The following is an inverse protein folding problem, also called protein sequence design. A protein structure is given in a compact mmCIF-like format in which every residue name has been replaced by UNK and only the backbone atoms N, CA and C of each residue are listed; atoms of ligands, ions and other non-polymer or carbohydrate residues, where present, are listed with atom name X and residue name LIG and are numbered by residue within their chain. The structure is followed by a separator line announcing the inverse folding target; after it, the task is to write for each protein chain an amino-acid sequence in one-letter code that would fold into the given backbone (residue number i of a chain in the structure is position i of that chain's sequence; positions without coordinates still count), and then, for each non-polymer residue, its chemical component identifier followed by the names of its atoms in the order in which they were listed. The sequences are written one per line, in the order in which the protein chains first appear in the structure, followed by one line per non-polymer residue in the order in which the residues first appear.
data_IF_451633781065
#
_entry.id   IF_451633781065
#
_cell.length_a   1.000
_cell.length_b   1.000
_cell.length_c   1.000
_cell.angle_alpha   90.00
_cell.angle_beta   90.00
_cell.angle_gamma   90.00
#
_symmetry.space_group_name_H-M   'P 1'
#
loop_
_entity.id
_entity.type
_entity.pdbx_description
1 polymer ?
#
# COMPACT_ATOMS: atom_id res chain seq x y z
N UNK A 1 -6.84 16.75 6.81
CA UNK A 1 -7.44 15.80 7.34
C UNK A 1 -8.83 15.51 6.86
N UNK A 2 -9.23 13.67 6.28
CA UNK A 2 -10.14 13.58 6.25
C UNK A 2 -10.77 13.26 7.22
N UNK A 3 -12.42 13.80 7.20
CA UNK A 3 -13.00 13.76 8.66
C UNK A 3 -13.70 12.31 8.57
N UNK A 4 -13.12 11.68 9.37
CA UNK A 4 -13.84 10.25 10.02
C UNK A 4 -13.71 10.16 11.22
N UNK A 5 -15.10 9.87 11.51
CA UNK A 5 -16.02 10.10 12.89
C UNK A 5 -16.19 9.05 13.31
N UNK A 6 -15.09 8.28 14.55
CA UNK A 6 -15.30 6.90 14.82
C UNK A 6 -15.27 7.09 16.38
N UNK A 7 -15.84 5.90 17.09
CA UNK A 7 -15.72 5.77 18.57
C UNK A 7 -14.13 5.38 18.76
N UNK A 8 -13.08 5.47 20.13
CA UNK A 8 -12.03 5.17 20.18
C UNK A 8 -12.08 3.77 20.16
N UNK A 9 -12.93 3.02 20.58
CA UNK A 9 -13.35 1.21 20.63
C UNK A 9 -13.45 0.75 19.38
N UNK A 10 -13.50 1.56 18.52
CA UNK A 10 -13.50 1.37 16.72
C UNK A 10 -11.86 1.34 15.89
N UNK A 11 -11.15 1.30 16.83
CA UNK A 11 -9.76 1.83 16.56
C UNK A 11 -8.97 0.27 17.05
N UNK A 12 -8.33 -0.15 16.09
CA UNK A 12 -7.45 -1.24 16.56
C UNK A 12 -5.85 -0.72 15.94
N UNK A 13 -4.83 -0.46 17.39
CA UNK A 13 -3.39 0.10 16.49
C UNK A 13 -2.81 -1.16 15.94
N UNK A 14 -1.88 -1.27 14.62
CA UNK A 14 -1.31 -2.27 14.03
C UNK A 14 0.24 -1.83 13.74
N UNK A 15 1.18 -2.50 14.13
CA UNK A 15 2.31 -2.47 13.30
C UNK A 15 2.23 -2.22 11.90
N UNK A 16 1.57 -1.35 11.07
CA UNK A 16 1.27 -0.49 9.88
C UNK A 16 0.19 -1.36 9.19
N UNK A 17 -0.55 -0.85 7.68
CA UNK A 17 -1.04 -1.28 7.07
C UNK A 17 -1.01 -3.04 6.78
N UNK A 18 0.19 -3.48 6.48
CA UNK A 18 0.23 -4.95 6.08
C UNK A 18 -0.26 -5.80 7.11
N UNK A 19 0.22 -5.63 8.64
CA UNK A 19 0.00 -6.14 9.83
C UNK A 19 -1.62 -5.60 10.12
N UNK A 20 -2.28 -4.86 9.93
CA UNK A 20 -3.40 -4.28 10.01
C UNK A 20 -4.69 -5.38 8.84
N UNK A 21 -4.45 -5.40 8.11
CA UNK A 21 -5.14 -5.98 6.39
C UNK A 21 -5.37 -7.56 7.00
N UNK A 22 -3.42 -7.98 7.52
CA UNK A 22 -3.60 -9.68 7.53
C UNK A 22 -4.73 -9.91 8.79
N UNK A 23 -4.85 -8.92 10.36
CA UNK A 23 -5.59 -9.25 11.28
C UNK A 23 -6.96 -8.55 10.91
N UNK A 24 -7.09 -8.17 9.60
CA UNK A 24 -9.11 -8.06 9.53
C UNK A 24 -8.97 -9.42 8.18
N UNK A 25 -8.24 -10.01 7.78
CA UNK A 25 -8.09 -11.29 7.05
C UNK A 25 -8.70 -12.67 7.77
N UNK A 26 -7.74 -12.63 8.93
CA UNK A 26 -7.95 -13.20 10.19
C UNK A 26 -9.20 -13.14 10.61
N UNK A 27 -9.72 -12.08 11.01
CA UNK A 27 -11.32 -11.76 11.21
C UNK A 27 -12.44 -12.32 10.44
N UNK A 28 -12.04 -12.61 9.55
CA UNK A 28 -12.99 -12.36 8.05
C UNK A 28 -13.02 -14.14 8.10
N UNK A 29 -12.27 -14.71 8.44
CA UNK A 29 -12.12 -16.32 8.54
C UNK A 29 -11.03 -16.88 7.88
N UNK A 30 -11.32 -18.52 7.05
CA UNK A 30 -10.78 -19.09 6.16
C UNK A 30 -10.52 -19.24 4.43
N UNK A 31 -10.08 -19.18 3.81
CA UNK A 31 -10.92 -19.83 2.38
C UNK A 31 -11.57 -18.04 1.63
N UNK A 32 -11.04 -17.29 2.14
CA UNK A 32 -11.45 -16.00 1.31
C UNK A 32 -10.94 -15.91 0.20
N UNK A 33 -12.20 -15.23 -0.41
CA UNK A 33 -11.70 -14.54 -1.90
C UNK A 33 -12.13 -13.31 -2.02
N UNK A 34 -10.40 -12.72 -2.21
CA UNK A 34 -9.96 -11.34 -1.64
C UNK A 34 -9.62 -10.80 -3.33
N UNK A 35 -10.54 -9.64 -2.94
CA UNK A 35 -10.19 -8.83 -4.39
C UNK A 35 -9.20 -7.94 -4.34
N UNK A 36 -8.59 -7.94 -5.22
CA UNK A 36 -7.15 -6.58 -5.06
C UNK A 36 -7.17 -6.02 -6.36
N UNK A 37 -6.62 -4.32 -6.47
CA UNK A 37 -6.52 -3.99 -7.62
C UNK A 37 -5.55 -4.71 -8.20
N UNK A 38 -5.44 -4.23 -9.92
CA UNK A 38 -4.78 -4.59 -10.28
C UNK A 38 -4.25 -3.88 -11.42
N UNK A 39 -3.20 -2.89 -11.90
CA UNK A 39 -2.40 -2.61 -11.13
C UNK A 39 -2.42 -2.34 -9.71
N UNK A 40 -1.50 -2.75 -8.48
CA UNK A 40 -1.54 -2.64 -7.24
C UNK A 40 -0.81 -2.31 -6.35
N UNK A 41 -0.69 -2.21 -4.99
CA UNK A 41 0.42 -2.21 -4.48
C UNK A 41 1.09 -3.22 -4.15
N UNK A 42 2.42 -4.26 -4.17
CA UNK A 42 2.67 -5.81 -4.28
C UNK A 42 2.85 -5.75 -2.70
N UNK A 43 3.10 -5.05 -2.02
CA UNK A 43 3.40 -5.65 -0.23
C UNK A 43 2.16 -6.08 0.10
N UNK A 44 1.45 -4.93 -0.13
CA UNK A 44 -0.34 -5.69 0.25
C UNK A 44 -0.98 -6.61 -0.63
N UNK A 45 -0.94 -6.66 -1.84
CA UNK A 45 -1.57 -7.75 -2.64
C UNK A 45 -1.39 -8.91 -2.31
N UNK A 46 -0.10 -9.23 -1.67
CA UNK A 46 0.62 -10.79 -1.27
C UNK A 46 -0.17 -11.07 -0.05
N UNK A 47 -0.36 -10.62 0.29
CA UNK A 47 -0.88 -10.35 2.05
C UNK A 47 -2.28 -11.58 2.11
N UNK A 48 -2.93 -11.90 1.09
CA UNK A 48 -3.72 -12.64 0.76
C UNK A 48 -2.99 -14.13 0.37
N UNK A 49 -2.68 -14.20 -0.78
CA UNK A 49 -2.05 -15.58 -0.82
C UNK A 49 -0.90 -15.89 0.27
N UNK A 50 -0.44 -14.82 1.29
CA UNK A 50 0.61 -15.98 2.45
C UNK A 50 -0.45 -16.27 3.80
N UNK A 51 -1.74 -16.01 3.43
CA UNK A 51 -2.69 -16.54 4.29
C UNK A 51 -3.36 -17.80 3.91
N UNK A 52 -3.41 -17.79 2.96
CA UNK A 52 -4.03 -19.03 2.22
C UNK A 52 -5.39 -18.53 1.49
N UNK A 53 -5.41 -17.25 1.21
CA UNK A 53 -7.06 -16.70 0.93
C UNK A 53 -6.72 -16.60 -0.86
N UNK A 54 -7.80 -17.04 -1.54
CA UNK A 54 -7.89 -16.56 -3.28
C UNK A 54 -7.51 -15.08 -3.61
N UNK A 55 -6.90 -14.99 -3.91
CA UNK A 55 -6.52 -13.47 -4.68
C UNK A 55 -7.06 -13.78 -5.54
N UNK A 56 -8.23 -12.57 -6.47
CA UNK A 56 -8.61 -12.17 -7.47
C UNK A 56 -8.26 -10.84 -7.74
N UNK A 57 -7.74 -10.71 -9.13
CA UNK A 57 -6.97 -9.37 -9.34
C UNK A 57 -8.42 -8.33 -10.28
N UNK A 58 -8.49 -7.25 -9.74
CA UNK A 58 -9.35 -6.29 -10.40
C UNK A 58 -8.67 -5.47 -11.25
N UNK A 59 -9.42 -5.02 -12.12
CA UNK A 59 -9.01 -4.05 -13.40
C UNK A 59 -8.73 -2.38 -12.55
N UNK A 60 -8.22 -1.86 -13.11
CA UNK A 60 -7.72 -0.43 -12.73
C UNK A 60 -7.71 0.46 -13.83
N UNK A 61 -8.62 1.59 -14.03
CA UNK A 61 -7.89 2.94 -14.65
C UNK A 61 -7.31 4.26 -14.09
N UNK A 62 -7.30 5.20 -15.06
CA UNK A 62 -7.19 6.13 -14.33
C UNK A 62 -7.33 6.76 -13.20
N UNK A 63 -8.88 6.35 -13.05
CA UNK A 63 -9.76 6.99 -12.34
C UNK A 63 -9.73 5.52 -10.93
N UNK A 64 -8.56 4.87 -10.78
CA UNK A 64 -8.76 3.67 -9.81
C UNK A 64 -9.84 2.39 -10.11
N UNK A 65 -9.94 2.08 -8.73
CA UNK A 65 -10.77 0.60 -9.28
C UNK A 65 -11.80 0.48 -10.16
N UNK A 66 -11.93 -0.12 -11.33
CA UNK A 66 -13.04 -0.40 -11.96
C UNK A 66 -14.23 -0.99 -11.51
N UNK A 67 -15.48 -0.36 -11.26
CA UNK A 67 -16.18 -0.95 -10.01
C UNK A 67 -17.77 -1.63 -10.60
N UNK A 68 -17.81 -1.65 -12.03
CA UNK A 68 -18.76 -2.17 -12.92
C UNK A 68 -18.56 -3.86 -12.95
N UNK A 69 -19.67 -4.77 -12.46
CA UNK A 69 -19.56 -6.08 -12.84
C UNK A 69 -18.53 -6.62 -11.65
N UNK A 70 -18.35 -6.14 -10.56
CA UNK A 70 -17.79 -6.49 -9.88
C UNK A 70 -17.85 -8.17 -8.88
N UNK A 71 -17.32 -9.41 -8.71
CA UNK A 71 -17.66 -10.84 -8.78
C UNK A 71 -17.77 -10.59 -7.03
N UNK A 72 -18.75 -11.80 -6.64
CA UNK A 72 -19.07 -11.91 -5.27
C UNK A 72 -17.48 -12.70 -4.78
N UNK A 73 -17.39 -11.32 -3.32
CA UNK A 73 -16.21 -11.57 -2.76
C UNK A 73 -15.97 -11.05 -1.28
N UNK A 74 -15.66 -11.86 -0.82
CA UNK A 74 -15.60 -11.75 0.68
C UNK A 74 -14.96 -10.26 1.56
N UNK A 75 -13.88 -10.07 0.60
CA UNK A 75 -13.39 -8.71 0.74
C UNK A 75 -13.00 -7.88 -0.17
N UNK A 76 -12.62 -6.41 -0.64
CA UNK A 76 -12.25 -5.47 -1.33
C UNK A 76 -10.71 -4.92 -0.49
N UNK A 77 -9.87 -4.93 -1.28
CA UNK A 77 -8.66 -3.62 -0.93
C UNK A 77 -8.64 -3.07 -1.91
N UNK A 78 -8.96 -1.71 -1.85
CA UNK A 78 -9.16 -0.65 -2.61
C UNK A 78 -7.97 0.66 -1.93
N UNK A 79 -7.26 1.23 -2.77
CA UNK A 79 -6.37 2.66 -2.43
C UNK A 79 -7.75 4.15 -3.26
N UNK A 80 -8.73 4.30 -2.74
CA UNK A 80 -9.57 5.55 -3.63
C UNK A 80 -9.08 6.94 -3.13
N UNK A 81 -8.13 7.03 -2.89
CA UNK A 81 -7.94 8.22 -2.21
C UNK A 81 -6.71 8.73 -3.41
N UNK A 82 -6.13 7.61 -3.69
CA UNK A 82 -4.75 7.75 -4.36
C UNK A 82 -4.33 6.53 -5.04
N UNK A 83 -5.11 5.74 -6.06
CA UNK A 83 -4.55 4.85 -6.36
C UNK A 83 -3.07 4.38 -6.98
N UNK A 84 -3.02 2.94 -6.38
CA UNK A 84 -0.85 3.06 -6.38
C UNK A 84 -0.77 1.74 -7.88
N UNK A 85 -0.44 1.94 -8.80
CA UNK A 85 0.64 2.88 -8.73
C UNK A 85 0.33 4.49 -9.06
N UNK A 86 -0.68 4.52 -10.15
CA UNK A 86 -1.06 5.29 -11.84
C UNK A 86 -1.99 6.63 -10.73
N UNK A 87 -1.80 6.88 -9.38
CA UNK A 87 -2.23 7.80 -8.92
C UNK A 87 -3.65 8.70 -9.12
N UNK A 88 -4.52 7.67 -9.72
CA UNK A 88 -5.85 8.02 -9.91
C UNK A 88 -6.78 8.19 -8.15
N UNK A 89 -7.99 8.88 -8.31
CA UNK A 89 -8.73 9.11 -7.39
C UNK A 89 -9.90 8.37 -7.67
N UNK A 90 -10.74 7.41 -7.25
CA UNK A 90 -12.39 6.82 -7.01
C UNK A 90 -13.12 8.03 -7.29
N UNK A 91 -13.66 8.39 -8.27
CA UNK A 91 -14.43 9.01 -8.69
C UNK A 91 -15.97 8.97 -7.31
N UNK A 92 -17.10 10.05 -7.19
CA UNK A 92 -18.08 9.58 -6.33
C UNK A 92 -18.78 8.30 -7.04
N UNK A 93 -18.86 8.69 -8.07
CA UNK A 93 -20.41 7.31 -8.60
C UNK A 93 -19.63 5.77 -8.63
N UNK A 94 -18.18 5.64 -8.57
CA UNK A 94 -17.52 4.50 -8.79
C UNK A 94 -17.51 4.32 -7.07
N UNK A 95 -17.73 5.40 -5.74
CA UNK A 95 -17.57 4.98 -4.60
C UNK A 95 -19.13 4.55 -4.00
N UNK A 96 -20.04 4.99 -4.32
CA UNK A 96 -21.38 4.75 -4.63
C UNK A 96 -21.86 3.29 -4.85
N UNK A 97 -21.35 2.66 -6.05
CA UNK A 97 -20.84 1.67 -6.56
C UNK A 97 -20.68 0.22 -5.97
N UNK A 98 -19.39 0.70 -5.58
CA UNK A 98 -18.72 0.06 -4.30
C UNK A 98 -19.38 -0.21 -2.88
N UNK A 99 -19.74 0.96 -2.39
CA UNK A 99 -20.75 0.75 -1.26
C UNK A 99 -21.68 0.09 -1.23
N UNK A 100 -22.67 0.08 -2.52
CA UNK A 100 -24.07 -0.72 -2.87
C UNK A 100 -23.39 -2.08 -3.04
N UNK A 101 -22.29 -2.36 -3.95
CA UNK A 101 -22.02 -3.92 -3.83
C UNK A 101 -21.34 -4.64 -2.91
N UNK A 102 -20.85 -3.67 -1.33
CA UNK A 102 -20.67 -4.30 0.01
C UNK A 102 -22.14 -4.43 0.48
N UNK A 103 -22.71 -3.73 0.65
CA UNK A 103 -24.03 -3.51 0.77
C UNK A 103 -25.34 -4.67 0.27
N UNK A 104 -24.73 -5.08 -0.91
CA UNK A 104 -25.63 -6.12 -1.22
C UNK A 104 -25.00 -7.75 -1.12
N UNK A 105 -23.82 -7.67 -1.07
CA UNK A 105 -22.98 -9.00 -1.49
C UNK A 105 -22.41 -10.16 0.42
N UNK A 106 -22.87 -8.47 1.21
CA UNK A 106 -22.09 -8.36 2.59
C UNK A 106 -20.78 -8.44 2.53
N UNK A 107 -19.46 -7.92 1.59
CA UNK A 107 -18.58 -8.09 1.69
C UNK A 107 -18.11 -6.94 2.35
N UNK A 108 -16.76 -7.04 2.59
CA UNK A 108 -15.95 -5.96 3.09
C UNK A 108 -15.04 -5.05 2.37
N UNK A 109 -15.43 -3.71 2.36
CA UNK A 109 -14.06 -2.79 1.53
C UNK A 109 -13.24 -2.67 2.72
N UNK A 110 -11.90 -3.14 1.88
CA UNK A 110 -10.61 -2.42 3.19
C UNK A 110 -9.58 -1.46 2.38
N UNK A 111 -10.11 -0.36 3.02
CA UNK A 111 -9.47 0.99 2.39
C UNK A 111 -8.61 1.06 2.99
N UNK A 112 -7.32 1.05 2.37
CA UNK A 112 -6.62 1.37 2.39
C UNK A 112 -5.47 3.25 2.01
N UNK A 113 -5.28 3.76 3.40
CA UNK A 113 -5.21 5.37 2.97
C UNK A 113 -3.91 5.13 3.51
N UNK A 114 -3.17 5.15 2.94
CA UNK A 114 -1.32 5.50 2.49
C UNK A 114 -0.90 6.74 2.66
N UNK A 115 -1.30 7.48 1.99
CA UNK A 115 -0.93 9.08 1.53
C UNK A 115 -2.21 10.13 1.53
N UNK A 116 -3.24 10.15 2.11
CA UNK A 116 -4.29 10.80 1.56
C UNK A 116 -4.04 12.51 2.36
N UNK A 117 -3.57 12.32 3.11
CA UNK A 117 -3.04 13.81 3.30
C UNK A 117 -1.75 14.56 2.59
N UNK A 118 -1.30 13.59 1.70
CA UNK A 118 -0.15 14.74 0.80
C UNK A 118 -0.66 14.37 -0.31
N UNK A 119 -1.69 14.45 -0.24
CA UNK A 119 -1.96 15.39 -1.94
C UNK A 119 -1.90 17.06 -2.28
N UNK A 120 -1.61 17.14 -3.55
CA UNK A 120 -0.99 17.71 -4.00
C UNK A 120 -1.95 18.75 -4.96
N UNK A 121 -2.78 18.48 -5.28
CA UNK A 121 -3.68 19.06 -6.11
C UNK A 121 -5.27 18.92 -5.25
N UNK A 122 -5.87 20.01 -5.26
CA UNK A 122 -7.29 19.21 -4.93
C UNK A 122 -7.73 19.38 -3.57
N UNK A 123 -9.40 19.04 -2.90
CA UNK A 123 -9.89 18.71 -1.73
C UNK A 123 -9.41 17.19 -1.45
N UNK A 124 -9.18 17.09 -0.19
CA UNK A 124 -9.09 15.82 0.38
C UNK A 124 -10.51 15.41 -0.20
N UNK A 125 -10.58 14.09 -0.58
CA UNK A 125 -12.28 13.28 -0.85
C UNK A 125 -12.48 12.29 0.69
N UNK A 126 -13.71 12.56 0.64
CA UNK A 126 -14.16 11.43 2.10
C UNK A 126 -13.71 10.66 1.86
N UNK A 127 -13.76 9.94 2.73
CA UNK A 127 -13.16 8.47 3.19
C UNK A 127 -14.50 7.61 2.74
N UNK A 128 -14.12 6.33 2.47
CA UNK A 128 -15.08 5.21 2.14
C UNK A 128 -15.88 4.66 3.51
N UNK A 129 -14.65 4.92 4.58
CA UNK A 129 -15.42 4.66 5.37
C UNK A 129 -16.81 5.45 6.03
N UNK A 130 -16.38 6.82 5.76
CA UNK A 130 -17.93 7.36 6.03
C UNK A 130 -18.93 7.56 5.51
N UNK A 131 -18.82 6.68 4.27
CA UNK A 131 -20.03 6.30 2.85
C UNK A 131 -20.71 5.33 3.63
N UNK A 132 -20.00 4.03 3.83
CA UNK A 132 -20.29 2.78 4.69
C UNK A 132 -19.85 2.73 5.63
N UNK A 133 -19.75 2.69 6.65
CA UNK A 133 -19.01 1.91 7.83
C UNK A 133 -19.38 1.34 8.61
N UNK A 134 -20.26 0.45 8.15
CA UNK A 134 -20.88 -0.82 8.41
C UNK A 134 -19.79 -2.33 7.66
N UNK A 135 -19.46 -1.63 6.40
CA UNK A 135 -19.09 -2.57 4.91
C UNK A 135 -17.84 -2.07 4.98
N UNK A 136 -16.90 -0.86 6.11
CA UNK A 136 -15.73 -0.27 5.29
C UNK A 136 -14.77 -0.72 6.71
N UNK A 137 -13.73 -1.15 6.50
CA UNK A 137 -12.36 -1.03 7.18
C UNK A 137 -11.78 -0.10 6.89
N UNK A 138 -11.26 0.67 7.58
CA UNK A 138 -10.09 1.89 7.06
C UNK A 138 -9.07 1.29 7.14
N UNK A 139 -7.59 1.31 7.08
CA UNK A 139 -6.03 0.88 7.20
C UNK A 139 -5.63 2.46 7.10
N UNK A 140 -5.12 3.09 7.99
CA UNK A 140 -4.14 4.27 8.26
C UNK A 140 -2.83 3.80 8.75
N UNK A 141 -1.77 4.52 8.27
CA UNK A 141 -0.23 4.49 8.59
C UNK A 141 0.38 5.54 8.90
N UNK A 142 1.27 6.13 9.79
CA UNK A 142 2.19 6.43 9.97
C UNK A 142 3.31 7.08 8.71
N UNK A 143 3.54 5.73 8.59
CA UNK A 143 4.93 5.33 7.53
C UNK A 143 5.16 6.59 6.49
N UNK A 144 3.90 7.35 6.04
CA UNK A 144 4.08 7.79 4.76
C UNK A 144 4.34 9.75 5.89
N UNK A 145 3.73 9.85 6.51
CA UNK A 145 4.03 10.93 6.71
C UNK A 145 4.80 11.17 8.19
N UNK A 146 5.58 10.16 9.26
CA UNK A 146 6.48 10.18 9.41
C UNK A 146 7.95 9.62 9.49
N UNK A 147 8.25 8.35 9.63
CA UNK A 147 8.92 7.46 8.85
C UNK A 147 8.37 5.84 8.68
N UNK A 148 8.65 5.15 7.97
CA UNK A 148 8.51 3.87 8.12
C UNK A 148 8.37 3.11 9.07
N UNK A 149 9.90 3.34 10.03
CA UNK A 149 10.17 2.82 10.51
C UNK A 149 9.64 2.97 12.03
N UNK A 150 8.97 3.40 12.22
CA UNK A 150 7.92 3.98 13.27
C UNK A 150 6.94 2.27 13.59
N UNK A 151 6.75 1.62 12.58
CA UNK A 151 6.24 0.46 12.38
C UNK A 151 4.62 0.72 13.51
N UNK A 152 4.47 1.73 12.90
CA UNK A 152 2.76 2.04 13.08
C UNK A 152 1.66 2.55 12.53
N UNK A 153 0.42 1.90 12.79
CA UNK A 153 -0.79 2.34 11.90
C UNK A 153 -1.65 1.58 12.70
N UNK A 154 -3.04 1.80 12.10
CA UNK A 154 -4.54 1.66 12.58
C UNK A 154 -5.38 1.16 11.55
N UNK A 155 -6.73 0.60 12.57
CA UNK A 155 -7.51 0.08 11.28
C UNK A 155 -8.83 0.94 12.40
N UNK A 156 -9.51 1.54 11.38
CA UNK A 156 -10.68 1.85 12.02
C UNK A 156 -11.89 0.74 11.23
N UNK A 157 -12.77 -0.19 12.29
CA UNK A 157 -13.22 -1.03 11.86
C UNK A 157 -14.78 -0.92 11.93
N UNK A 158 -15.62 -1.70 11.15
CA UNK A 158 -16.97 -1.86 11.68
C UNK A 158 -17.05 -2.14 12.97
N UNK A 159 -17.98 -2.31 13.54
CA UNK A 159 -18.67 -2.40 14.72
C UNK A 159 -18.55 -3.66 15.12
N UNK A 160 -19.32 -4.47 14.24
CA UNK A 160 -19.47 -6.09 14.28
C UNK A 160 -18.03 -6.35 13.97
N UNK A 161 -16.73 -6.42 13.56
CA UNK A 161 -15.51 -6.97 13.38
C UNK A 161 -14.93 -6.60 14.75
N UNK A 162 -14.97 -5.48 15.73
CA UNK A 162 -14.73 -5.53 16.99
C UNK A 162 -14.13 -6.53 18.10
N UNK A 163 -15.28 -7.17 18.38
CA UNK A 163 -15.26 -8.58 18.84
C UNK A 163 -14.08 -9.64 18.57
N UNK A 164 -14.02 -10.03 17.60
CA UNK A 164 -12.95 -10.98 16.78
C UNK A 164 -12.08 -10.40 16.88
N UNK A 165 -11.32 -8.72 16.04
CA UNK A 165 -10.30 -8.30 16.23
C UNK A 165 -9.70 -8.20 17.74
N UNK A 166 -10.05 -8.01 18.75
CA UNK A 166 -9.98 -7.83 20.39
C UNK A 166 -9.54 -9.38 20.50
N UNK A 167 -9.97 -10.19 20.00
CA UNK A 167 -9.48 -11.57 20.50
C UNK A 167 -8.54 -12.33 20.13
N UNK A 168 -8.46 -12.01 18.78
CA UNK A 168 -7.28 -11.76 17.91
C UNK A 168 -5.91 -11.09 18.37
N UNK A 169 -6.29 -9.82 18.74
CA UNK A 169 -5.07 -9.08 19.12
C UNK A 169 -4.78 -9.86 20.86
N UNK A 170 -5.47 -10.04 21.06
CA UNK A 170 -5.29 -11.03 22.99
C UNK A 170 -3.97 -12.36 22.33
N UNK A 171 -4.29 -12.95 21.48
CA UNK A 171 -4.14 -14.10 20.95
C UNK A 171 -2.99 -14.28 20.34
N UNK A 172 -2.61 -13.43 19.32
CA UNK A 172 -1.17 -13.05 18.60
C UNK A 172 -0.71 -11.66 19.35
N UNK A 173 -1.16 -11.06 20.67
CA UNK A 173 -0.17 -10.13 21.16
C UNK A 173 0.14 -8.69 20.48
N UNK A 174 0.49 -7.61 20.82
CA UNK A 174 0.48 -6.12 20.28
C UNK A 174 1.78 -6.30 19.51
N UNK A 175 1.25 -6.17 18.06
CA UNK A 175 2.97 -6.05 17.41
C UNK A 175 3.71 -4.72 17.63
N UNK A 176 2.48 -3.29 17.58
CA UNK A 176 2.62 -2.03 18.01
C UNK A 176 3.16 -1.50 19.31
N UNK A 177 4.65 -1.44 19.09
CA UNK A 177 5.66 -1.08 20.62
C UNK A 177 4.66 -0.36 21.45
N UNK A 178 4.39 -0.37 22.54
CA UNK A 178 3.85 0.70 23.39
C UNK A 178 4.15 1.99 23.61
N UNK A 179 6.06 1.90 23.65
CA UNK A 179 6.50 3.56 23.90
C UNK A 179 6.41 4.02 22.37
N UNK A 180 6.33 3.46 21.65
CA UNK A 180 6.01 4.38 20.06
C UNK A 180 4.42 4.74 20.16
N UNK A 181 3.72 3.80 20.84
CA UNK A 181 2.05 4.21 20.96
C UNK A 181 2.10 5.80 21.49
N UNK A 182 2.77 5.55 23.10
CA UNK A 182 2.61 6.56 23.84
C UNK A 182 3.64 8.36 23.66
N UNK A 183 4.70 7.96 22.32
CA UNK A 183 5.41 8.98 21.66
C UNK A 183 4.78 9.74 20.31
N UNK A 184 3.41 8.84 19.99
CA UNK A 184 2.77 8.99 18.78
C UNK A 184 1.29 9.92 19.18
N UNK A 185 1.17 9.50 20.19
CA UNK A 185 -0.12 9.73 21.18
C UNK A 185 0.46 11.42 21.81
N UNK A 186 1.42 11.16 22.33
CA UNK A 186 1.76 12.74 22.83
C UNK A 186 2.33 13.89 21.25
N UNK A 187 2.97 13.35 20.25
CA UNK A 187 2.90 14.02 19.21
C UNK A 187 1.88 14.59 18.10
N UNK A 188 0.62 13.51 18.48
CA UNK A 188 -0.77 13.69 18.05
C UNK A 188 -1.35 14.88 18.92
N UNK A 189 -1.32 15.09 20.43
CA UNK A 189 -2.19 15.78 21.14
C UNK A 189 -1.17 16.90 21.05
N UNK A 190 -0.37 17.20 20.95
CA UNK A 190 0.44 18.62 20.43
C UNK A 190 0.22 19.34 19.09
N UNK A 191 -0.71 18.69 18.35
CA UNK A 191 -0.14 19.28 17.23
C UNK A 191 1.06 19.12 15.94
N UNK A 192 1.80 18.47 17.05
CA UNK A 192 3.11 18.54 15.92
C UNK A 192 2.96 17.36 14.82
N UNK A 193 2.30 16.97 14.51
CA UNK A 193 1.89 15.75 13.12
C UNK A 193 1.58 16.74 12.26
N UNK A 194 0.20 17.64 12.35
CA UNK A 194 -0.20 18.63 11.48
C UNK A 194 0.11 19.48 11.12
N UNK A 195 1.43 20.19 12.11
CA UNK A 195 2.48 21.21 11.47
C UNK A 195 3.62 20.19 10.46
N UNK A 196 3.86 18.88 11.13
CA UNK A 196 5.17 18.54 10.34
C UNK A 196 4.13 17.78 8.91
N UNK A 197 3.33 17.45 8.68
CA UNK A 197 2.27 17.02 7.44
C UNK A 197 2.00 18.56 6.47
N UNK A 198 2.15 19.28 7.27
CA UNK A 198 1.75 20.78 5.95
C UNK A 198 3.21 21.21 5.67
N UNK A 199 4.57 20.81 6.33
CA UNK A 199 5.36 20.85 5.63
C UNK A 199 5.63 20.57 4.79
N UNK A 200 5.64 18.92 5.07
CA UNK A 200 5.79 17.90 4.19
C UNK A 200 5.11 17.98 2.85
N UNK A 201 3.43 18.65 2.85
CA UNK A 201 2.98 18.66 1.80
C UNK A 201 3.60 19.70 1.00
N UNK A 202 4.00 20.43 1.39
CA UNK A 202 4.86 22.27 0.65
C UNK A 202 6.37 21.30 -0.06
N UNK A 203 7.12 20.67 1.11
CA UNK A 203 8.35 20.05 0.63
C UNK A 203 7.99 18.89 -0.77
N UNK A 204 6.70 18.35 -0.56
CA UNK A 204 6.51 17.36 -1.71
C UNK A 204 6.24 18.02 -2.95
N UNK A 205 5.46 18.76 -2.96
CA UNK A 205 4.79 19.87 -4.17
C UNK A 205 6.12 20.21 -4.76
N UNK A 206 7.20 21.08 -4.06
CA UNK A 206 8.66 21.43 -5.03
C UNK A 206 8.95 20.01 -5.52
N UNK A 207 9.27 19.13 -5.11
CA UNK A 207 10.06 17.76 -5.34
C UNK A 207 9.00 17.25 -6.85
N UNK A 208 7.28 17.12 -6.57
CA UNK A 208 6.93 17.15 -7.62
C UNK A 208 7.37 17.82 -8.55
N UNK A 209 6.65 19.15 -8.89
CA UNK A 209 7.31 20.44 -9.38
C UNK A 209 8.72 19.83 -10.28
N UNK A 210 9.64 19.72 -10.10
CA UNK A 210 11.06 19.35 -10.09
C UNK A 210 10.84 17.89 -11.53
N UNK A 211 10.10 16.49 -10.75
CA UNK A 211 10.06 15.68 -11.25
C UNK A 211 8.88 15.98 -12.85
N UNK A 212 8.09 16.78 -12.99
CA UNK A 212 7.38 17.16 -14.16
C UNK A 212 8.21 18.23 -14.84
N UNK A 213 9.22 18.87 -14.20
CA UNK A 213 9.97 19.59 -15.29
C UNK A 213 10.81 18.85 -15.92
N UNK A 214 11.52 17.38 -15.18
CA UNK A 214 12.93 16.76 -15.39
C UNK A 214 12.43 15.75 -16.59
N UNK A 215 10.83 15.24 -16.69
CA UNK A 215 10.44 14.28 -16.98
C UNK A 215 9.37 13.93 -17.71
N UNK A 216 8.92 15.42 -18.07
CA UNK A 216 7.60 15.92 -18.72
C UNK A 216 7.79 15.78 -20.32
N UNK A 217 8.95 16.08 -20.55
CA UNK A 217 9.50 16.33 -21.92
C UNK A 217 10.31 15.38 -22.46
N UNK A 218 10.88 14.40 -21.85
CA UNK A 218 11.47 13.11 -22.91
C UNK A 218 10.88 12.51 -23.46
N UNK A 219 11.62 12.29 -24.99
CA UNK A 219 10.88 11.71 -26.11
C UNK A 219 10.76 10.38 -25.60
N UNK A 220 9.90 9.89 -26.33
CA UNK A 220 9.41 8.06 -26.22
C UNK A 220 9.08 8.04 -24.40
N UNK A 221 8.64 9.37 -23.72
CA UNK A 221 7.73 8.54 -21.93
C UNK A 221 6.98 9.10 -22.08
N UNK A 222 6.15 8.91 -21.41
CA UNK A 222 5.11 10.13 -20.90
C UNK A 222 5.00 9.95 -19.03
N UNK A 223 5.08 11.03 -19.15
CA UNK A 223 4.43 10.74 -17.52
C UNK A 223 3.40 10.71 -17.27
N UNK A 224 2.49 10.42 -15.86
CA UNK A 224 1.28 10.39 -15.29
C UNK A 224 1.26 11.31 -14.18
N UNK A 225 0.19 12.18 -14.37
CA UNK A 225 -0.42 12.83 -13.51
C UNK A 225 -0.05 12.56 -12.04
N UNK A 226 0.51 13.94 -11.43
CA UNK A 226 1.22 13.37 -10.45
C UNK A 226 -0.31 14.38 -9.20
N UNK A 227 -1.43 13.82 -9.04
CA UNK A 227 -2.30 14.70 -8.26
C UNK A 227 -2.11 14.56 -6.43
N UNK A 228 -1.30 13.45 -6.03
CA UNK A 228 -1.02 13.34 -4.76
C UNK A 228 0.42 12.06 -4.52
N UNK A 229 0.43 11.91 -2.96
CA UNK A 229 1.58 10.42 -3.16
C UNK A 229 3.37 10.90 -3.17
N UNK A 230 4.24 10.51 -3.52
CA UNK A 230 5.17 10.31 -3.23
C UNK A 230 6.28 9.79 -4.07
N UNK A 231 5.95 9.45 -5.10
CA UNK A 231 5.78 9.06 -6.40
C UNK A 231 5.43 9.01 -7.57
N UNK A 232 6.57 8.75 -8.99
CA UNK A 232 5.50 9.74 -10.23
C UNK A 232 5.73 7.81 -11.31
N UNK A 233 4.85 7.99 -12.04
CA UNK A 233 4.78 7.06 -12.98
C UNK A 233 5.79 7.66 -14.19
N UNK A 234 6.36 6.91 -15.10
CA UNK A 234 7.11 7.10 -16.38
C UNK A 234 6.76 6.09 -17.14
N UNK A 235 5.86 5.89 -17.89
CA UNK A 235 5.69 5.01 -19.40
C UNK A 235 6.61 5.21 -20.14
N UNK A 236 7.07 4.13 -20.67
CA UNK A 236 8.25 4.03 -21.73
C UNK A 236 8.54 3.60 -23.17
N UNK A 237 8.53 4.14 -23.72
CA UNK A 237 8.93 3.56 -25.45
C UNK A 237 9.25 2.24 -25.64
N UNK A 238 11.03 2.26 -24.84
CA UNK A 238 12.11 1.38 -24.42
C UNK A 238 11.73 0.56 -23.76
N UNK A 239 12.39 -0.59 -23.56
CA UNK A 239 11.80 -2.36 -22.87
C UNK A 239 12.47 -1.78 -21.34
N UNK A 240 11.26 -2.07 -20.60
CA UNK A 240 11.68 -1.65 -18.79
C UNK A 240 12.68 -2.29 -18.73
N UNK A 241 13.19 -3.45 -18.76
CA UNK A 241 14.49 -4.48 -18.59
C UNK A 241 15.65 -3.63 -18.89
N UNK A 242 16.02 -2.91 -20.21
CA UNK A 242 17.46 -1.94 -21.04
C UNK A 242 17.20 -0.97 -19.58
N UNK A 243 15.96 -0.50 -19.29
CA UNK A 243 15.76 0.86 -18.83
C UNK A 243 16.51 0.65 -17.13
N UNK A 244 16.18 -0.37 -16.47
CA UNK A 244 16.06 -0.74 -15.32
C UNK A 244 17.77 -1.53 -14.89
N UNK A 245 17.73 -2.16 -16.08
CA UNK A 245 19.42 -2.36 -16.52
C UNK A 245 20.49 -1.14 -16.36
N UNK A 246 20.48 -0.30 -17.54
CA UNK A 246 20.98 0.85 -17.34
C UNK A 246 21.30 1.89 -15.73
N UNK A 247 20.31 1.96 -15.61
CA UNK A 247 19.82 2.37 -13.97
C UNK A 247 20.63 1.95 -12.90
N UNK A 248 20.60 0.37 -12.98
CA UNK A 248 21.85 -0.32 -12.27
C UNK A 248 22.87 0.19 -12.19
N UNK A 249 23.49 -0.28 -13.49
CA UNK A 249 24.62 -0.02 -14.20
C UNK A 249 25.08 1.51 -13.24
N UNK A 250 24.09 2.77 -13.44
CA UNK A 250 24.85 3.92 -12.82
C UNK A 250 24.27 4.17 -11.26
N UNK A 251 24.51 3.02 -10.80
CA UNK A 251 23.86 3.12 -9.43
C UNK A 251 22.60 3.86 -8.89
N UNK A 252 21.92 3.64 -10.14
CA UNK A 252 20.31 4.38 -9.46
C UNK A 252 19.67 3.11 -9.14
N UNK A 253 18.59 3.50 -7.81
CA UNK A 253 17.67 2.31 -8.04
C UNK A 253 16.01 2.60 -7.95
N UNK A 254 15.52 2.05 -8.99
CA UNK A 254 13.98 2.40 -9.77
C UNK A 254 13.31 0.82 -9.41
N UNK A 255 11.97 0.70 -9.43
CA UNK A 255 11.51 0.21 -9.71
C UNK A 255 10.60 -0.33 -11.31
N UNK A 256 10.57 -1.20 -11.57
CA UNK A 256 9.76 -2.02 -13.10
C UNK A 256 7.88 -1.56 -12.74
N UNK A 257 7.54 -0.92 -13.36
CA UNK A 257 5.82 -0.70 -13.45
C UNK A 257 5.21 -1.98 -13.70
N UNK A 258 5.73 -2.94 -14.40
CA UNK A 258 5.46 -4.40 -14.75
C UNK A 258 5.22 -5.17 -13.39
N UNK A 259 6.05 -4.65 -12.37
CA UNK A 259 5.73 -5.45 -10.64
C UNK A 259 4.75 -4.95 -10.08
N UNK A 260 3.40 -4.47 -10.78
CA UNK A 260 2.43 -3.63 -10.12
C UNK A 260 1.46 -4.94 -10.30
N UNK A 261 1.48 -5.50 -11.38
CA UNK A 261 0.33 -6.27 -12.35
C UNK A 261 0.53 -7.30 -11.20
N UNK A 262 -0.42 -7.92 -10.88
CA UNK A 262 -0.90 -9.49 -10.18
C UNK A 262 -0.04 -10.46 -11.37
N UNK A 263 -0.68 -10.32 -12.73
CA UNK A 263 -0.29 -10.94 -13.91
C UNK A 263 0.03 -9.93 -15.49
N UNK A 264 1.53 -10.45 -15.70
CA UNK A 264 1.70 -9.77 -16.71
C UNK A 264 0.98 -9.00 -17.74
N UNK A 265 0.59 -7.92 -17.84
CA UNK A 265 -0.29 -7.92 -19.05
C UNK A 265 0.62 -7.68 -20.43
N UNK A 266 -0.33 -8.00 -21.25
CA UNK A 266 0.57 -8.19 -22.65
C UNK A 266 0.53 -7.05 -23.03
N UNK A 267 0.61 -5.84 -22.58
CA UNK A 267 -0.11 -4.23 -23.18
C UNK A 267 1.02 -3.62 -22.86
N UNK A 268 1.71 -2.64 -23.83
CA UNK A 268 2.33 -1.39 -23.42
C UNK A 268 1.85 -0.52 -22.05
N UNK A 269 1.18 -0.80 -21.57
CA UNK A 269 0.73 0.30 -20.37
C UNK A 269 1.83 -0.23 -19.15
N UNK A 270 2.13 -1.51 -19.12
CA UNK A 270 3.08 -1.86 -17.65
C UNK A 270 4.28 -1.94 -18.16
N UNK A 271 5.09 -0.83 -19.62
CA UNK A 271 6.54 -1.02 -19.88
C UNK A 271 6.65 0.52 -19.47
N UNK A 272 7.34 0.76 -18.39
CA UNK A 272 7.84 1.90 -17.23
C UNK A 272 8.42 1.59 -15.80
N UNK A 273 8.88 2.71 -15.69
CA UNK A 273 9.44 2.72 -14.21
C UNK A 273 8.23 3.65 -13.39
N UNK A 274 8.30 3.43 -11.95
CA UNK A 274 8.04 4.07 -11.04
C UNK A 274 9.27 4.34 -9.99
N UNK A 275 9.20 6.32 -9.92
CA UNK A 275 10.08 7.05 -9.65
C UNK A 275 9.71 7.44 -7.87
N UNK A 276 10.18 6.87 -6.98
CA UNK A 276 10.04 7.66 -6.00
C UNK A 276 11.03 8.73 -5.67
N UNK A 277 10.11 9.94 -4.79
CA UNK A 277 10.77 11.34 -4.78
C UNK A 277 10.45 11.19 -3.34
N UNK A 278 10.34 10.42 -2.40
CA UNK A 278 10.19 10.56 -0.72
C UNK A 278 11.87 10.73 -0.61
N UNK A 279 12.15 11.30 0.77
CA UNK A 279 13.60 11.08 1.43
C UNK A 279 14.06 10.22 1.36
N UNK A 280 14.97 9.51 0.67
CA UNK A 280 15.72 8.20 1.07
C UNK A 280 16.39 8.34 2.18
N UNK A 281 16.25 7.98 3.53
CA UNK A 281 17.16 8.00 4.60
C UNK A 281 18.11 6.43 3.79
N UNK A 282 19.28 7.19 3.61
CA UNK A 282 20.21 6.37 3.21
C UNK A 282 20.70 6.07 4.72
N UNK A 283 20.26 5.16 5.17
CA UNK A 283 20.33 4.16 6.32
C UNK A 283 20.18 2.83 6.28
N UNK A 284 20.84 2.13 5.72
CA UNK A 284 20.98 0.69 5.81
C UNK A 284 19.57 -0.46 4.86
N UNK A 285 19.71 0.16 3.78
CA UNK A 285 19.34 -1.86 3.22
C UNK A 285 20.25 -3.13 4.03
N UNK A 286 19.52 -3.50 4.77
CA UNK A 286 20.24 -4.60 5.23
C UNK A 286 20.62 -5.47 3.86
N UNK A 287 21.66 -5.73 3.52
CA UNK A 287 22.47 -6.07 2.78
C UNK A 287 21.41 -7.82 2.42
N UNK A 288 20.97 -8.25 1.03
CA UNK A 288 20.44 -9.68 1.06
C UNK A 288 21.62 -10.74 1.85
N UNK A 289 20.72 -11.47 2.53
CA UNK A 289 21.62 -12.33 3.10
C UNK A 289 21.94 -13.89 2.04
N UNK A 290 23.04 -13.39 2.04
CA UNK A 290 23.48 -14.17 0.60
C UNK A 290 23.85 -15.34 1.63
N UNK A 291 23.08 -16.77 1.57
CA UNK A 291 22.97 -17.75 1.89
C UNK A 291 24.22 -18.41 0.71
N UNK A 292 25.79 -18.07 1.42
CA UNK A 292 26.48 -18.72 0.36
C UNK A 292 26.13 -20.37 1.00
N UNK A 293 26.12 -21.28 0.10
CA UNK A 293 25.47 -22.39 0.01
C UNK A 293 27.05 -23.10 -0.06
N UNK A 294 28.36 -23.64 0.97
CA UNK A 294 29.39 -23.97 0.97
C UNK A 294 29.15 -25.56 0.38
N UNK A 295 30.44 -26.15 -0.53
CA UNK A 295 30.38 -26.94 -1.11
C UNK A 295 30.39 -28.51 0.33
N UNK A 296 29.16 -29.44 -0.26
CA UNK A 296 29.14 -30.34 0.95
C UNK A 296 30.34 -31.43 1.20
N UNK A 297 31.31 -30.87 2.33
CA UNK A 297 31.85 -32.37 2.05
C UNK A 297 31.29 -33.71 2.28
N UNK A 298 31.02 -33.96 1.25
CA UNK A 298 31.38 -35.68 1.36
C UNK A 298 32.04 -36.38 0.60
N UNK A 299 32.97 -37.00 1.06
CA UNK A 299 34.15 -38.04 0.45
C UNK A 299 35.34 -37.71 1.78
N UNK A 300 35.42 -38.68 2.55
CA UNK A 300 36.35 -39.71 2.75
C UNK A 300 36.07 -40.55 3.59
N UNK A 301 35.88 -41.83 2.87
CA UNK A 301 35.82 -43.21 3.21
C UNK A 301 37.20 -43.55 2.57
N UNK A 302 37.88 -43.87 3.86
CA UNK A 302 39.54 -44.88 3.76
C UNK A 302 38.98 -46.03 4.62
N UNK A 303 39.55 -46.94 5.13
CA UNK A 303 39.87 -48.16 6.20
C UNK A 303 41.16 -48.76 6.38
N UNK A 304 41.20 -48.23 7.88
CA UNK A 304 42.56 -48.65 7.90
C UNK A 304 42.43 -49.88 9.00
N UNK A 305 43.22 -51.26 8.67
CA UNK A 305 42.85 -52.06 9.23
C UNK A 305 44.34 -52.18 10.34
N UNK A 306 44.45 -52.28 11.41
CA UNK A 306 45.20 -53.22 12.50
C UNK A 306 44.45 -53.23 13.56
#
# INVERSE_FOLDING_TARGET
MRAVVASPDHIIITAGAREGFSLILHALGQDLRVGVESPGYPSLRRVPEALGSITVPLPTDNDGLITHDLPDLDAILVTPSHQYPHGGSLPAYRRTQLTTWANRTAGLIIEDDFDSELRHIGQPLPALFALAPQRTALLGTFSSVISPQVSCGYIVTPPHLVPRLIELRTIFGNTASGITQEALAQYLSTGALRRRTQNLRRTYRRRRDTVISTFGSIPGTTLSPIVGGLHAVLTCTRPEADILQRCRQRGIIVEGLSNYWSQHPDSDQSNGIVIGFAPTTTQHSPKPCTTSHGPSANDRNTPHQE
#
